data_IF_085282949821
#
_entry.id   IF_085282949821
#
_cell.length_a   1.000
_cell.length_b   1.000
_cell.length_c   1.000
_cell.angle_alpha   90.00
_cell.angle_beta   90.00
_cell.angle_gamma   90.00
#
_symmetry.space_group_name_H-M   'P 1'
#
loop_
_entity.id
_entity.type
_entity.pdbx_description
1 polymer ?
#
# COMPACT_ATOMS: atom_id res chain seq x y z
N UNK A 1 -16.78 -14.00 -0.44
CA UNK A 1 -14.75 -14.14 0.11
C UNK A 1 -15.14 -14.44 1.11
N UNK A 2 -13.94 -15.12 1.46
CA UNK A 2 -13.79 -15.58 3.35
C UNK A 2 -13.84 -14.41 3.89
N UNK A 3 -13.55 -13.33 3.33
CA UNK A 3 -13.00 -12.65 4.57
C UNK A 3 -13.44 -10.98 3.48
N UNK A 4 -13.58 -9.91 4.37
CA UNK A 4 -14.26 -8.55 4.13
C UNK A 4 -12.95 -8.04 3.45
N UNK A 5 -13.79 -7.36 2.46
CA UNK A 5 -12.61 -6.37 1.56
C UNK A 5 -13.41 -4.89 2.31
N UNK A 6 -12.52 -3.91 2.34
CA UNK A 6 -13.14 -2.62 2.78
C UNK A 6 -11.86 -2.02 1.59
N UNK A 7 -12.97 -0.59 1.49
CA UNK A 7 -11.85 0.50 0.61
C UNK A 7 -12.39 1.84 1.78
N UNK A 8 -10.48 2.15 1.70
CA UNK A 8 -10.19 3.14 2.41
C UNK A 8 -9.90 4.63 1.23
N UNK A 9 -10.59 5.78 1.57
CA UNK A 9 -10.20 7.20 0.60
C UNK A 9 -9.67 7.92 2.09
N UNK A 10 -8.39 8.12 2.11
CA UNK A 10 -7.62 8.38 2.65
C UNK A 10 -7.49 9.90 2.73
N UNK A 11 -7.81 10.98 3.80
CA UNK A 11 -7.67 12.29 4.00
C UNK A 11 -6.30 12.50 4.64
N UNK A 12 -5.69 14.36 4.05
CA UNK A 12 -4.48 14.36 4.40
C UNK A 12 -2.81 13.61 4.21
N UNK A 13 -3.33 12.71 2.97
CA UNK A 13 -2.03 11.82 2.25
C UNK A 13 -1.14 12.95 2.17
N UNK A 14 -0.84 14.01 1.48
CA UNK A 14 -0.11 15.09 1.06
C UNK A 14 0.82 15.67 2.18
N UNK A 15 0.00 15.95 3.40
CA UNK A 15 0.01 16.72 4.80
C UNK A 15 0.72 15.56 5.43
N UNK A 16 1.31 14.53 5.14
CA UNK A 16 2.12 13.24 6.04
C UNK A 16 1.60 12.29 6.18
N UNK A 17 0.35 11.41 5.37
CA UNK A 17 -0.54 10.46 5.58
C UNK A 17 -1.14 10.26 6.67
N UNK A 18 -2.14 11.49 7.03
CA UNK A 18 -2.77 11.64 8.39
C UNK A 18 -3.81 10.41 8.28
N UNK A 19 -4.86 10.60 7.38
CA UNK A 19 -5.92 9.57 7.30
C UNK A 19 -5.46 8.32 7.68
N UNK A 20 -4.17 7.52 7.74
CA UNK A 20 -3.50 6.18 6.73
C UNK A 20 -3.07 5.99 8.41
N UNK A 21 -2.02 7.07 8.80
CA UNK A 21 -1.77 6.68 10.01
C UNK A 21 -2.83 6.85 11.28
N UNK A 22 -3.67 8.09 11.47
CA UNK A 22 -4.45 7.80 12.31
C UNK A 22 -5.42 6.32 12.46
N UNK A 23 -5.83 6.09 11.16
CA UNK A 23 -6.45 4.71 11.14
C UNK A 23 -5.85 3.45 11.62
N UNK A 24 -4.61 3.23 11.49
CA UNK A 24 -3.92 1.98 11.76
C UNK A 24 -3.37 2.39 13.54
N UNK A 25 -3.26 3.83 13.27
CA UNK A 25 -3.09 3.87 15.02
C UNK A 25 -4.36 3.27 15.60
N UNK A 26 -5.73 3.86 15.11
CA UNK A 26 -6.88 3.40 16.26
C UNK A 26 -7.18 1.90 16.19
N UNK A 27 -6.83 1.35 14.68
CA UNK A 27 -7.92 -0.43 14.39
C UNK A 27 -6.39 -1.00 15.20
N UNK A 28 -5.15 -0.89 14.69
CA UNK A 28 -4.39 -1.73 14.64
C UNK A 28 -3.14 -2.03 15.69
N UNK A 29 -2.27 -0.91 15.76
CA UNK A 29 -1.45 -0.32 16.55
C UNK A 29 -1.14 0.56 16.59
N UNK A 30 -0.57 0.91 17.90
CA UNK A 30 -0.12 2.24 17.96
C UNK A 30 1.78 2.10 18.46
N UNK A 31 2.13 3.27 17.73
CA UNK A 31 3.78 3.05 17.55
C UNK A 31 4.15 4.50 18.90
N UNK A 32 5.02 3.56 19.81
CA UNK A 32 5.60 4.48 20.62
C UNK A 32 6.14 5.97 20.09
N UNK A 33 6.35 7.08 21.12
CA UNK A 33 7.21 8.27 20.92
C UNK A 33 8.44 7.85 20.52
N UNK A 34 9.14 8.77 19.50
CA UNK A 34 9.99 8.36 19.48
C UNK A 34 11.12 8.74 20.97
N UNK A 35 12.33 8.10 21.20
CA UNK A 35 12.63 8.24 21.94
C UNK A 35 13.51 9.77 21.93
N UNK A 36 14.03 10.25 20.82
CA UNK A 36 14.49 11.32 21.14
C UNK A 36 13.19 12.52 21.14
N UNK A 37 13.04 13.39 21.52
CA UNK A 37 12.02 14.49 22.14
C UNK A 37 11.65 15.41 21.15
N UNK A 38 12.96 15.55 20.26
CA UNK A 38 12.73 16.46 19.55
C UNK A 38 12.34 15.98 17.95
N UNK A 39 12.31 14.57 17.95
CA UNK A 39 11.87 14.32 16.82
C UNK A 39 10.07 13.93 16.82
N UNK A 40 9.43 14.65 18.49
CA UNK A 40 7.97 14.06 18.43
C UNK A 40 7.41 15.11 17.52
N UNK A 41 7.27 16.31 17.05
CA UNK A 41 7.29 16.83 16.61
C UNK A 41 7.01 17.21 15.01
N UNK A 42 7.86 16.17 14.78
CA UNK A 42 8.37 15.56 12.80
C UNK A 42 7.33 15.05 12.55
N UNK A 43 6.22 15.34 11.12
CA UNK A 43 5.71 14.15 10.95
C UNK A 43 6.07 12.67 10.78
N UNK A 44 4.92 11.89 10.95
CA UNK A 44 5.22 10.34 11.61
C UNK A 44 6.01 9.71 10.58
N UNK A 45 6.24 10.30 9.27
CA UNK A 45 6.88 9.89 8.15
C UNK A 45 8.35 9.59 7.82
N UNK A 46 8.61 10.75 9.18
CA UNK A 46 10.21 11.31 9.12
C UNK A 46 10.68 11.25 10.88
N UNK A 47 9.39 10.46 11.55
CA UNK A 47 10.44 9.75 13.00
C UNK A 47 10.67 8.91 13.16
N UNK A 48 12.03 8.02 13.18
CA UNK A 48 12.09 7.02 13.79
C UNK A 48 11.73 6.09 14.53
N UNK A 49 11.11 5.05 14.27
CA UNK A 49 10.24 3.69 14.87
C UNK A 49 11.47 2.86 16.18
N UNK A 50 11.28 3.74 17.01
CA UNK A 50 12.74 2.87 18.15
C UNK A 50 12.48 1.64 18.88
N UNK A 51 10.82 1.52 18.83
CA UNK A 51 10.27 0.59 19.59
C UNK A 51 9.22 -0.16 19.06
N UNK A 52 9.11 -1.27 19.24
CA UNK A 52 8.09 -1.81 18.91
C UNK A 52 6.74 -1.79 19.24
N UNK A 53 5.76 -1.81 17.89
CA UNK A 53 4.23 -1.54 18.12
C UNK A 53 3.55 -1.93 19.24
N UNK A 54 2.48 -1.31 19.57
CA UNK A 54 1.47 -2.08 20.80
C UNK A 54 0.18 -2.53 20.08
N UNK A 55 0.26 -3.42 19.58
CA UNK A 55 -0.69 -4.47 19.21
C UNK A 55 -1.64 -4.51 19.76
N UNK A 56 -2.72 -3.79 19.04
CA UNK A 56 -4.67 -4.57 19.26
C UNK A 56 -5.52 -5.09 18.82
N UNK A 57 -6.58 -5.47 19.60
CA UNK A 57 -6.93 -6.60 19.29
C UNK A 57 -7.20 -7.21 17.50
N UNK A 58 -7.86 -6.16 16.86
CA UNK A 58 -7.97 -6.21 15.22
C UNK A 58 -6.77 -6.39 14.53
N UNK A 59 -5.72 -6.25 15.07
CA UNK A 59 -4.09 -6.17 14.44
C UNK A 59 -4.11 -7.66 13.25
N UNK A 60 -4.55 -8.83 14.21
CA UNK A 60 -4.44 -10.07 13.66
C UNK A 60 -5.45 -10.35 12.51
N UNK A 61 -7.04 -9.32 12.43
CA UNK A 61 -7.45 -9.79 11.36
C UNK A 61 -7.56 -8.75 10.13
N UNK A 62 -5.95 -8.10 10.12
CA UNK A 62 -6.37 -7.56 8.61
C UNK A 62 -5.51 -8.68 8.13
N UNK A 63 -5.38 -8.79 6.60
CA UNK A 63 -4.64 -9.53 6.12
C UNK A 63 -3.62 -8.82 4.97
N UNK A 64 -4.34 -7.79 4.45
CA UNK A 64 -3.13 -7.05 3.83
C UNK A 64 -3.70 -5.44 3.18
N UNK A 65 -3.09 -4.91 2.88
CA UNK A 65 -3.95 -3.41 2.34
C UNK A 65 -3.01 -3.30 1.57
N UNK A 66 -3.58 -3.04 -0.36
CA UNK A 66 -3.04 -2.54 -1.34
C UNK A 66 -3.37 -1.12 -1.98
N UNK A 67 -2.39 -0.26 -2.13
CA UNK A 67 -2.05 1.26 -2.08
C UNK A 67 -2.42 1.35 -3.62
N UNK A 68 -3.17 2.13 -4.15
CA UNK A 68 -3.17 2.86 -5.68
C UNK A 68 -3.08 4.12 -5.79
N UNK A 69 -1.76 4.87 -6.06
CA UNK A 69 -1.91 6.13 -5.84
C UNK A 69 -0.84 6.62 -6.83
N UNK A 70 0.22 6.09 -7.61
CA UNK A 70 0.78 7.03 -8.60
C UNK A 70 0.69 7.07 -9.75
N UNK A 71 -0.50 7.79 -9.93
CA UNK A 71 -1.30 8.59 -11.36
C UNK A 71 -2.22 7.81 -11.67
N UNK A 72 -2.84 7.51 -12.76
CA UNK A 72 -3.61 6.73 -13.62
C UNK A 72 -3.86 6.33 -14.46
N UNK A 73 -1.86 5.57 -14.45
CA UNK A 73 -1.42 4.70 -15.69
C UNK A 73 -2.16 3.23 -15.19
N UNK A 74 -1.82 2.24 -16.12
CA UNK A 74 -1.82 1.17 -16.36
C UNK A 74 -1.12 0.38 -14.56
N UNK A 75 -1.71 -0.26 -14.31
CA UNK A 75 -0.94 -1.81 -13.51
C UNK A 75 0.25 -2.41 -13.85
N UNK A 76 1.45 -2.13 -13.94
CA UNK A 76 2.22 -3.52 -14.57
C UNK A 76 2.88 -4.43 -13.72
N UNK A 77 2.40 -4.18 -12.43
CA UNK A 77 2.87 -5.26 -11.26
C UNK A 77 2.40 -4.67 -9.80
N UNK A 78 3.42 -5.00 -8.60
CA UNK A 78 3.31 -4.90 -7.45
C UNK A 78 5.01 -4.63 -6.96
N UNK A 79 4.56 -4.06 -5.77
CA UNK A 79 6.01 -3.84 -4.96
C UNK A 79 5.75 -4.62 -3.70
N UNK A 80 6.55 -5.56 -3.62
CA UNK A 80 6.41 -6.82 -2.12
C UNK A 80 6.88 -6.35 -1.44
N UNK A 81 7.73 -4.62 -0.88
CA UNK A 81 8.02 -4.47 0.13
C UNK A 81 9.20 -5.74 1.04
N UNK A 82 9.66 -5.67 0.19
CA UNK A 82 10.86 -6.93 1.32
C UNK A 82 10.01 -7.98 1.16
N UNK A 83 8.91 -8.09 1.31
CA UNK A 83 8.11 -9.49 1.93
C UNK A 83 8.34 -10.82 0.39
N UNK A 84 9.10 -11.02 0.86
CA UNK A 84 9.97 -11.89 0.17
C UNK A 84 8.77 -13.55 0.10
N UNK A 85 8.01 -13.93 0.98
CA UNK A 85 7.20 -14.71 1.06
C UNK A 85 5.80 -14.35 -0.09
N UNK A 86 5.13 -13.15 0.46
CA UNK A 86 4.25 -12.30 -0.41
C UNK A 86 4.66 -12.15 -2.13
N UNK A 87 6.07 -11.82 -2.40
CA UNK A 87 6.52 -11.97 -3.65
C UNK A 87 6.49 -13.21 -4.40
N UNK A 88 6.42 -14.19 -3.51
CA UNK A 88 6.45 -15.27 -4.20
C UNK A 88 4.60 -15.54 -4.56
N UNK A 89 3.84 -15.89 -3.92
CA UNK A 89 2.32 -15.97 -3.72
C UNK A 89 2.12 -14.79 -5.40
N UNK A 90 2.21 -13.50 -5.62
CA UNK A 90 2.12 -12.31 -6.11
C UNK A 90 2.54 -12.87 -7.72
N UNK A 91 3.74 -13.72 -7.83
CA UNK A 91 4.25 -14.11 -8.94
C UNK A 91 3.37 -15.13 -9.28
N UNK A 92 2.67 -16.42 -8.45
CA UNK A 92 2.22 -16.52 -9.26
C UNK A 92 0.71 -16.25 -9.72
N UNK A 93 -0.23 -15.21 -8.97
CA UNK A 93 -1.27 -14.87 -8.87
C UNK A 93 -1.21 -13.71 -9.88
N UNK A 94 -0.17 -13.38 -10.96
CA UNK A 94 -0.16 -11.87 -11.74
C UNK A 94 0.34 -13.01 -12.76
N UNK A 95 0.14 -14.38 -13.26
CA UNK A 95 0.25 -15.06 -14.29
C UNK A 95 -1.01 -15.01 -15.17
N UNK A 96 -2.26 -14.89 -14.59
CA UNK A 96 -3.21 -14.90 -15.46
C UNK A 96 -3.54 -13.37 -15.89
N UNK A 97 -3.28 -12.43 -15.53
CA UNK A 97 -2.79 -11.04 -15.57
C UNK A 97 -1.80 -10.90 -16.89
N UNK A 98 -1.12 -11.60 -17.04
CA UNK A 98 -0.11 -11.14 -18.14
C UNK A 98 -0.68 -10.48 -19.30
N UNK A 99 -1.82 -10.87 -20.23
CA UNK A 99 -2.87 -10.66 -21.35
C UNK A 99 -2.91 -9.11 -21.15
N UNK A 100 -3.59 -8.83 -20.11
CA UNK A 100 -3.38 -7.16 -19.43
C UNK A 100 -2.25 -6.54 -19.19
N UNK A 101 -1.16 -7.21 -19.70
CA UNK A 101 0.55 -6.05 -19.22
C UNK A 101 0.46 -6.51 -17.76
N UNK A 102 0.53 -7.27 -16.74
CA UNK A 102 0.80 -7.25 -15.66
C UNK A 102 1.98 -8.39 -15.62
N UNK A 103 2.89 -8.01 -15.02
CA UNK A 103 4.17 -9.30 -15.22
C UNK A 103 4.95 -9.06 -13.95
N UNK A 104 5.10 -8.07 -13.35
CA UNK A 104 5.83 -7.50 -12.48
C UNK A 104 5.89 -7.58 -11.35
N UNK A 105 6.76 -8.19 -10.48
CA UNK A 105 6.54 -8.86 -8.76
C UNK A 105 8.14 -8.29 -8.32
N UNK A 106 8.36 -6.58 -7.90
CA UNK A 106 9.28 -6.37 -6.83
C UNK A 106 9.93 -6.74 -5.72
N UNK A 107 10.89 -6.61 -5.37
CA UNK A 107 11.13 -6.96 -4.09
C UNK A 107 11.62 -5.63 -3.45
N UNK A 108 11.62 -4.63 -4.28
CA UNK A 108 12.04 -3.60 -3.93
C UNK A 108 10.97 -2.40 -2.73
N UNK A 109 11.17 -1.76 -1.67
CA UNK A 109 10.85 -0.88 -0.98
C UNK A 109 10.12 0.41 -2.25
N UNK A 110 8.62 1.08 -2.10
CA UNK A 110 8.70 1.96 -2.52
C UNK A 110 8.05 2.91 -1.32
N UNK A 111 8.13 4.44 -1.08
CA UNK A 111 7.82 4.98 0.01
C UNK A 111 6.63 6.23 -0.43
N UNK A 112 6.15 6.82 0.86
CA UNK A 112 5.91 8.16 0.45
C UNK A 112 3.87 8.57 0.13
N UNK A 113 3.48 6.99 0.57
CA UNK A 113 1.95 7.17 0.66
C UNK A 113 1.44 5.89 1.32
N UNK A 114 0.24 5.77 1.21
CA UNK A 114 -0.96 4.89 2.39
C UNK A 114 -0.40 3.82 3.03
N UNK A 115 0.17 3.11 2.15
CA UNK A 115 0.73 1.64 2.59
C UNK A 115 1.51 1.45 3.55
N UNK A 116 2.43 2.66 3.27
CA UNK A 116 3.38 2.99 4.67
C UNK A 116 2.87 3.10 5.91
N UNK A 117 2.29 3.84 6.66
CA UNK A 117 1.54 3.37 7.72
C UNK A 117 1.48 2.21 8.16
N UNK A 118 0.55 1.19 7.35
CA UNK A 118 0.54 -0.39 7.36
C UNK A 118 1.80 -1.21 7.56
N UNK A 119 2.63 -1.10 6.65
CA UNK A 119 3.66 -1.78 6.80
C UNK A 119 4.85 -1.61 7.76
N UNK A 120 4.46 -0.32 8.22
CA UNK A 120 5.64 0.20 9.12
C UNK A 120 5.20 -0.85 10.93
N UNK A 121 4.15 -1.02 10.97
CA UNK A 121 3.65 -1.91 11.62
C UNK A 121 3.52 -3.45 11.72
N UNK A 122 3.86 -3.49 10.28
CA UNK A 122 4.03 -5.12 9.62
C UNK A 122 2.86 -5.69 9.58
N UNK A 123 1.96 -4.98 9.07
CA UNK A 123 0.67 -5.20 8.33
C UNK A 123 1.27 -5.64 7.05
N UNK A 124 1.14 -6.71 5.98
CA UNK A 124 1.18 -6.40 4.47
C UNK A 124 0.44 -5.48 4.00
N UNK A 125 1.55 -4.24 3.70
CA UNK A 125 0.99 -2.99 2.71
C UNK A 125 2.11 -2.94 1.61
N UNK A 126 1.02 -2.81 0.11
CA UNK A 126 1.58 -2.92 -1.24
C UNK A 126 1.47 -1.97 -2.09
N UNK A 127 2.28 -1.06 -2.62
CA UNK A 127 2.09 -0.37 -3.59
C UNK A 127 2.41 -0.84 -4.82
N UNK A 128 1.42 -0.82 -5.78
CA UNK A 128 1.30 -0.83 -7.46
C UNK A 128 2.32 -0.18 -8.40
N UNK A 129 3.14 -1.03 -9.12
CA UNK A 129 3.69 -0.60 -10.10
C UNK A 129 2.97 -0.14 -11.40
N UNK A 130 2.99 1.37 -11.34
CA UNK A 130 1.98 1.68 -12.25
C UNK A 130 2.98 2.38 -13.62
N UNK A 131 2.24 2.52 -14.92
CA UNK A 131 2.59 3.28 -15.98
C UNK A 131 2.73 4.96 -15.71
N UNK A 132 4.19 5.48 -15.72
CA UNK A 132 3.97 6.80 -15.29
C UNK A 132 3.30 7.95 -16.01
N UNK A 133 2.62 7.66 -17.76
CA UNK A 133 2.24 8.32 -18.25
C UNK A 133 2.80 9.53 -18.05
N UNK A 134 2.13 11.48 -17.80
CA UNK A 134 3.05 12.00 -17.32
C UNK A 134 3.05 12.49 -16.17
N UNK A 135 3.13 11.59 -15.30
CA UNK A 135 2.54 11.76 -13.63
C UNK A 135 4.13 12.28 -13.29
N UNK A 136 5.36 12.31 -13.02
CA UNK A 136 6.22 12.46 -12.65
C UNK A 136 6.69 13.53 -13.07
N UNK A 137 5.95 14.14 -14.88
CA UNK A 137 6.66 15.42 -15.17
C UNK A 137 5.77 16.46 -15.57
N UNK A 138 4.94 16.34 -14.89
CA UNK A 138 3.40 17.20 -15.13
C UNK A 138 2.47 17.17 -14.13
N UNK A 139 1.79 16.32 -13.51
CA UNK A 139 0.77 15.99 -12.53
C UNK A 139 1.44 16.07 -11.25
N UNK A 140 2.19 15.73 -10.89
CA UNK A 140 2.55 15.29 -9.37
C UNK A 140 2.99 16.57 -8.62
N UNK A 141 2.15 16.57 -7.33
CA UNK A 141 2.26 17.50 -6.58
C UNK A 141 2.25 19.05 -7.51
N UNK A 142 1.30 19.19 -8.78
CA UNK A 142 1.23 20.18 -9.69
C UNK A 142 -0.42 20.37 -9.38
N UNK A 143 -0.79 21.81 -10.00
CA UNK A 143 -2.20 22.30 -10.38
C UNK A 143 -2.69 21.66 -11.35
N UNK A 144 -1.70 21.08 -12.56
CA UNK A 144 -2.30 19.84 -13.34
C UNK A 144 -2.91 19.12 -13.09
N UNK A 145 -3.15 18.49 -12.09
CA UNK A 145 -3.24 17.30 -11.12
C UNK A 145 -4.84 17.15 -11.86
N UNK A 146 -5.41 17.24 -13.17
CA UNK A 146 -6.63 17.37 -13.60
C UNK A 146 -7.10 15.66 -13.70
N UNK A 147 -8.64 15.80 -14.04
CA UNK A 147 -9.52 14.66 -15.26
C UNK A 147 -8.94 14.05 -16.11
N UNK A 148 -8.24 15.15 -17.15
CA UNK A 148 -7.71 15.26 -17.96
C UNK A 148 -6.62 14.54 -18.64
N UNK A 149 -5.69 14.47 -17.28
CA UNK A 149 -4.83 13.37 -17.04
C UNK A 149 -5.05 11.90 -17.05
N UNK A 150 -6.53 11.17 -16.89
CA UNK A 150 -7.10 10.26 -16.64
C UNK A 150 -7.14 9.23 -17.90
N UNK A 151 -6.84 8.17 -18.10
CA UNK A 151 -7.26 7.20 -19.37
C UNK A 151 -7.97 6.41 -18.86
N UNK A 152 -9.29 6.60 -19.10
CA UNK A 152 -10.76 5.77 -18.67
C UNK A 152 -10.07 3.98 -18.95
N UNK A 153 -9.45 3.21 -20.12
CA UNK A 153 -9.03 2.23 -19.87
C UNK A 153 -7.93 1.83 -19.44
N UNK A 154 -7.28 2.46 -18.91
CA UNK A 154 -6.10 2.79 -17.89
C UNK A 154 -6.34 2.07 -16.64
N UNK A 155 -7.61 2.98 -16.42
CA UNK A 155 -8.44 3.24 -15.05
C UNK A 155 -9.30 1.56 -14.79
N UNK A 156 -9.60 1.12 -15.76
CA UNK A 156 -10.50 -0.22 -15.89
C UNK A 156 -9.29 -1.53 -15.65
N UNK A 157 -8.54 -1.16 -16.35
CA UNK A 157 -7.12 -2.34 -16.07
C UNK A 157 -7.12 -2.41 -15.17
N UNK A 158 -6.65 -1.05 -14.31
CA UNK A 158 -6.20 -1.01 -12.71
C UNK A 158 -7.25 -1.65 -11.84
N UNK A 159 -8.35 -1.08 -11.87
CA UNK A 159 -9.43 -1.66 -11.26
C UNK A 159 -9.84 -3.18 -11.32
N UNK A 160 -9.53 -4.10 -12.31
CA UNK A 160 -9.10 -5.48 -12.69
C UNK A 160 -8.79 -5.82 -11.69
N UNK A 161 -7.30 -5.54 -11.91
CA UNK A 161 -5.95 -6.36 -11.40
C UNK A 161 -6.27 -5.83 -9.86
N UNK A 162 -6.71 -4.70 -9.43
CA UNK A 162 -6.78 -4.37 -7.46
C UNK A 162 -8.11 -5.52 -6.87
N UNK A 163 -8.66 -5.32 -8.36
CA UNK A 163 -10.30 -6.10 -7.32
C UNK A 163 -9.75 -7.55 -7.39
N UNK A 164 -8.89 -8.33 -8.58
CA UNK A 164 -8.59 -9.59 -8.69
C UNK A 164 -7.87 -9.68 -7.29
N UNK A 165 -6.34 -9.00 -7.12
CA UNK A 165 -5.70 -9.19 -5.91
C UNK A 165 -6.06 -9.06 -4.75
N UNK A 166 -7.34 -8.37 -4.44
CA UNK A 166 -8.16 -8.19 -3.00
C UNK A 166 -8.79 -9.50 -2.91
N UNK A 167 -9.72 -9.91 -4.04
CA UNK A 167 -10.26 -11.41 -3.84
C UNK A 167 -9.52 -12.42 -3.52
N UNK A 168 -8.41 -12.67 -4.38
CA UNK A 168 -7.56 -13.88 -4.11
C UNK A 168 -7.07 -13.54 -2.64
N UNK A 169 -6.68 -12.18 -2.28
CA UNK A 169 -6.44 -12.41 -0.78
C UNK A 169 -7.49 -12.60 0.37
N UNK A 170 -8.72 -12.40 -0.11
CA UNK A 170 -9.84 -12.61 0.95
C UNK A 170 -10.16 -13.93 0.78
N UNK A 171 -10.01 -14.84 -0.25
CA UNK A 171 -10.05 -15.84 -0.94
C UNK A 171 -8.85 -16.84 -0.04
N UNK A 172 -7.89 -16.43 0.41
CA UNK A 172 -6.71 -17.54 0.77
C UNK A 172 -7.51 -18.34 2.03
N UNK A 173 -7.29 -19.20 2.51
CA UNK A 173 -7.42 -19.92 3.82
C UNK A 173 -6.37 -19.30 4.97
N UNK A 174 -5.01 -19.10 4.42
CA UNK A 174 -4.16 -18.05 5.33
C UNK A 174 -4.02 -16.67 4.91
N UNK A 175 -4.12 -16.03 5.82
CA UNK A 175 -3.32 -14.54 5.69
C UNK A 175 -2.25 -14.16 5.00
N UNK A 176 -1.63 -13.20 3.74
CA UNK A 176 -1.04 -13.31 3.39
C UNK A 176 0.04 -13.41 4.43
N UNK A 177 1.80 -13.63 4.48
CA UNK A 177 2.77 -13.71 5.29
C UNK A 177 3.31 -11.67 5.81
N UNK A 178 3.46 -11.95 7.14
CA UNK A 178 3.79 -10.93 7.61
C UNK A 178 5.41 -11.23 7.40
N UNK A 179 6.11 -9.86 7.19
CA UNK A 179 7.32 -10.08 7.31
C UNK A 179 8.27 -10.03 8.47
N UNK A 180 8.95 -10.38 8.70
CA UNK A 180 9.93 -11.07 9.92
C UNK A 180 9.85 -9.02 10.50
N UNK A 181 9.82 -9.17 11.90
CA UNK A 181 10.02 -7.79 12.27
C UNK A 181 11.32 -7.64 12.65
N UNK A 182 12.28 -6.93 12.66
CA UNK A 182 13.24 -6.33 13.23
C UNK A 182 13.79 -6.81 14.73
#
# INVERSE_FOLDING_TARGET
PKRTIRIGLWSGEEQGLLGSNAYVEKHFAELPPPADPKLKDLPRSLQEAPLPPVYKADYKRISAYYNYDNGGGRIRGIYAQENLAAAQIFKQWIVPMADIGVSTVTNRNTGSTDHIPFDRVGIPGFQFVQDNLDYFTHVHHTHLDGLDHLQAEDLRQSAVVVATLAYLTAMRDEPLPRKAQP
#
